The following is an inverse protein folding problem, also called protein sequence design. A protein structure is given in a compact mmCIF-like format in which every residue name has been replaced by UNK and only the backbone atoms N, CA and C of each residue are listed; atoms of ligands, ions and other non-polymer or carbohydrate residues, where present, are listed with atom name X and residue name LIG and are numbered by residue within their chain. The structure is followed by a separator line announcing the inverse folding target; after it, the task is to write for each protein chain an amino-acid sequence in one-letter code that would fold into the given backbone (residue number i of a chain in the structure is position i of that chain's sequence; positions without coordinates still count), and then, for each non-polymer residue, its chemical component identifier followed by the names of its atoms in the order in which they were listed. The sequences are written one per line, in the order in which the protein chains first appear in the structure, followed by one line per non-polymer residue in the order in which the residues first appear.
data_IF_371126051500
#
_entry.id   IF_371126051500
#
_cell.length_a   1.000
_cell.length_b   1.000
_cell.length_c   1.000
_cell.angle_alpha   90.00
_cell.angle_beta   90.00
_cell.angle_gamma   90.00
#
_symmetry.space_group_name_H-M   'P 1'
#
loop_
_entity.id
_entity.type
_entity.pdbx_description
1 polymer ?
#
# COMPACT_ATOMS: atom_id res chain seq x y z
N UNK A 1 18.65 10.50 15.08
CA UNK A 1 18.32 9.41 14.74
C UNK A 1 16.92 9.32 14.11
N UNK A 2 16.94 9.57 12.99
CA UNK A 2 15.31 9.72 11.90
C UNK A 2 14.52 8.40 12.67
N UNK A 3 13.29 9.12 12.57
CA UNK A 3 11.82 8.31 12.99
C UNK A 3 10.72 8.43 11.73
N UNK A 4 10.27 7.34 11.75
CA UNK A 4 9.81 6.94 10.53
C UNK A 4 8.16 6.24 10.98
N UNK A 5 7.29 6.32 10.78
CA UNK A 5 5.92 5.86 10.37
C UNK A 5 5.86 4.57 9.94
N UNK A 6 5.12 3.87 10.26
CA UNK A 6 5.50 1.91 9.99
C UNK A 6 3.55 1.74 9.63
N UNK A 7 3.04 1.64 8.90
CA UNK A 7 1.61 0.45 8.80
C UNK A 7 1.58 -0.74 8.70
N UNK A 8 1.13 -1.71 9.69
CA UNK A 8 0.59 -2.78 9.74
C UNK A 8 0.09 -2.92 8.24
N UNK A 9 0.59 -4.38 7.32
CA UNK A 9 -0.15 -4.57 5.90
C UNK A 9 -1.61 -5.52 6.25
N UNK A 10 -2.19 -6.25 7.36
CA UNK A 10 -2.66 -6.74 8.35
C UNK A 10 -4.01 -5.94 8.86
N UNK A 11 -3.60 -5.45 9.88
CA UNK A 11 -4.45 -4.45 10.90
C UNK A 11 -4.18 -3.23 11.00
N UNK A 12 -3.66 -2.80 9.90
CA UNK A 12 -3.63 -1.30 9.60
C UNK A 12 -2.72 -0.81 10.65
N UNK A 13 -2.68 -0.77 11.91
CA UNK A 13 -1.96 -0.30 13.02
C UNK A 13 -0.42 0.51 12.52
N UNK A 14 -0.38 1.86 13.08
CA UNK A 14 0.03 2.69 12.65
C UNK A 14 1.21 2.67 13.45
N UNK A 15 2.72 2.59 13.51
CA UNK A 15 3.65 2.72 14.41
C UNK A 15 4.80 3.78 13.98
N UNK A 16 5.55 4.09 15.09
CA UNK A 16 6.66 5.11 14.89
C UNK A 16 7.41 4.38 14.79
N UNK A 17 8.65 4.37 14.54
CA UNK A 17 10.25 3.61 14.90
C UNK A 17 11.37 4.47 14.28
N UNK A 18 12.85 3.82 15.15
CA UNK A 18 13.50 4.60 14.42
C UNK A 18 14.15 4.11 13.76
N UNK A 19 14.86 4.74 12.61
CA UNK A 19 15.66 4.63 11.48
C UNK A 19 16.89 3.55 11.95
N UNK A 20 17.61 2.71 11.47
CA UNK A 20 19.31 1.92 11.60
C UNK A 20 18.72 0.83 12.77
N UNK A 21 17.61 1.19 13.54
CA UNK A 21 16.82 -0.04 14.37
C UNK A 21 16.27 -1.24 14.21
N UNK A 22 15.10 -0.60 13.64
CA UNK A 22 14.50 -1.59 12.80
C UNK A 22 14.23 -1.33 11.21
N UNK A 23 15.62 -1.16 10.80
CA UNK A 23 15.53 -1.32 8.86
C UNK A 23 15.53 -2.92 8.41
N UNK A 24 15.97 -3.96 8.97
CA UNK A 24 15.66 -4.43 8.21
C UNK A 24 14.21 -5.56 7.85
N UNK A 25 13.56 -5.41 8.94
CA UNK A 25 12.16 -6.20 8.93
C UNK A 25 11.50 -5.49 10.43
N UNK A 26 10.55 -4.64 9.88
CA UNK A 26 9.56 -4.27 10.34
C UNK A 26 8.23 -4.78 10.68
N UNK A 27 7.97 -5.35 12.17
CA UNK A 27 7.19 -6.67 12.05
C UNK A 27 5.97 -5.91 13.20
N UNK A 28 4.69 -6.04 12.73
CA UNK A 28 3.73 -5.84 13.81
C UNK A 28 3.46 -6.72 15.20
N UNK A 29 3.96 -5.83 16.53
CA UNK A 29 3.33 -6.50 17.61
C UNK A 29 1.92 -7.24 18.25
N UNK A 30 0.94 -7.39 17.64
CA UNK A 30 -0.57 -7.50 17.69
C UNK A 30 -0.60 -8.60 16.88
N UNK A 31 -0.46 -8.77 15.49
CA UNK A 31 -0.72 -9.75 14.39
C UNK A 31 0.63 -10.29 13.84
N UNK A 32 1.89 -9.77 13.88
CA UNK A 32 3.23 -10.56 13.86
C UNK A 32 2.90 -10.84 11.90
N UNK A 33 2.34 -9.75 11.43
CA UNK A 33 2.68 -9.72 9.84
C UNK A 33 3.43 -8.30 9.97
N UNK A 34 4.22 -8.35 8.87
CA UNK A 34 5.05 -7.03 8.03
C UNK A 34 4.29 -5.67 8.02
N UNK A 35 5.13 -4.83 9.05
CA UNK A 35 4.71 -3.62 8.40
C UNK A 35 5.55 -2.61 7.15
N UNK A 36 4.96 -1.58 6.58
CA UNK A 36 5.69 -1.15 5.44
C UNK A 36 5.79 0.27 6.41
N UNK A 37 7.55 0.77 5.61
CA UNK A 37 7.32 2.33 6.00
C UNK A 37 6.38 3.36 4.93
N UNK A 38 5.74 4.81 5.82
CA UNK A 38 5.15 5.26 4.44
C UNK A 38 5.25 6.41 4.54
N UNK A 39 6.36 7.21 5.20
CA UNK A 39 7.09 8.53 4.75
C UNK A 39 8.26 8.13 3.38
N UNK A 40 8.25 7.56 3.16
CA UNK A 40 9.23 7.28 1.47
C UNK A 40 8.75 6.33 0.21
N UNK A 41 7.96 7.54 -0.36
CA UNK A 41 7.81 7.20 -1.94
C UNK A 41 8.94 6.50 -2.57
N UNK A 42 9.07 5.14 -3.23
CA UNK A 42 10.32 5.28 -3.93
C UNK A 42 9.84 4.60 -5.42
N UNK A 43 8.52 5.47 -5.70
CA UNK A 43 8.07 5.54 -6.90
C UNK A 43 8.21 6.69 -8.03
N UNK A 44 8.16 7.54 -6.67
CA UNK A 44 7.58 9.02 -7.54
C UNK A 44 8.60 9.39 -8.61
N UNK A 45 10.13 8.92 -8.26
CA UNK A 45 11.03 9.42 -9.42
C UNK A 45 10.53 8.48 -10.84
N UNK A 46 10.10 7.54 -10.77
CA UNK A 46 9.56 6.76 -11.69
C UNK A 46 8.70 6.89 -12.57
N UNK A 47 7.36 7.85 -11.69
CA UNK A 47 6.26 8.24 -12.39
C UNK A 47 6.28 9.41 -12.78
N UNK A 48 7.25 10.50 -12.26
CA UNK A 48 7.63 12.01 -12.56
C UNK A 48 7.66 12.03 -14.37
N UNK A 49 8.36 10.96 -14.93
CA UNK A 49 8.43 10.47 -16.49
C UNK A 49 6.81 10.14 -17.29
N UNK A 50 6.14 9.90 -16.62
CA UNK A 50 4.85 9.49 -16.82
C UNK A 50 3.93 10.35 -17.34
N UNK A 51 3.50 11.28 -16.24
CA UNK A 51 3.04 12.46 -15.91
C UNK A 51 2.79 13.58 -17.60
N UNK A 52 4.12 13.12 -18.54
CA UNK A 52 4.44 14.33 -19.55
C UNK A 52 2.93 13.75 -20.93
N UNK A 53 2.55 12.43 -20.34
CA UNK A 53 1.09 12.32 -21.31
C UNK A 53 0.10 11.26 -20.58
N UNK A 54 -0.20 11.35 -19.81
CA UNK A 54 -1.08 11.25 -18.46
C UNK A 54 -2.39 12.37 -19.21
N UNK A 55 -3.41 11.86 -20.15
CA UNK A 55 -4.66 12.91 -20.45
C UNK A 55 -4.93 12.28 -18.43
N UNK A 56 -5.89 13.43 -18.00
CA UNK A 56 -6.50 13.56 -16.98
C UNK A 56 -7.62 12.49 -17.27
N UNK A 57 -7.56 11.09 -16.72
CA UNK A 57 -8.35 10.22 -16.15
C UNK A 57 -9.78 10.45 -15.28
N UNK A 58 -10.82 10.57 -16.10
CA UNK A 58 -11.72 10.86 -15.42
C UNK A 58 -12.34 9.85 -14.42
N UNK A 59 -12.20 10.15 -13.34
CA UNK A 59 -12.17 9.62 -11.66
C UNK A 59 -13.73 9.53 -12.23
N UNK A 60 -14.35 8.26 -13.07
CA UNK A 60 -15.82 8.03 -12.88
C UNK A 60 -16.05 7.14 -11.30
N UNK A 61 -16.37 8.49 -10.63
CA UNK A 61 -17.40 8.16 -9.51
C UNK A 61 -18.61 6.80 -10.26
N UNK A 62 -18.41 5.41 -9.61
CA UNK A 62 -19.61 4.45 -9.36
C UNK A 62 -18.68 3.28 -9.12
N UNK A 63 -17.97 3.18 -8.03
CA UNK A 63 -17.81 1.92 -7.64
C UNK A 63 -18.74 1.03 -6.66
N UNK A 64 -19.52 -0.12 -7.56
CA UNK A 64 -20.21 -1.12 -7.14
C UNK A 64 -20.63 -1.69 -8.65
N UNK A 65 -19.76 -2.59 -9.00
CA UNK A 65 -20.40 -4.32 -9.53
C UNK A 65 -18.69 -4.74 -9.58
N UNK A 66 -18.51 -5.37 -8.59
CA UNK A 66 -18.00 -6.68 -8.43
C UNK A 66 -19.29 -7.74 -8.57
N UNK A 67 -18.86 -8.24 -10.31
CA UNK A 67 -19.63 -9.63 -10.68
C UNK A 67 -18.96 -10.62 -9.94
N UNK A 68 -19.37 -10.97 -9.37
CA UNK A 68 -19.47 -12.62 -8.38
C UNK A 68 -20.38 -13.43 -9.14
N UNK A 69 -19.99 -13.85 -10.21
CA UNK A 69 -20.75 -15.19 -11.06
C UNK A 69 -19.60 -16.03 -11.44
N UNK A 70 -18.94 -16.70 -10.88
CA UNK A 70 -18.33 -18.03 -11.29
C UNK A 70 -18.23 -19.08 -11.02
N UNK A 71 -19.52 -19.71 -10.79
CA UNK A 71 -20.29 -20.82 -10.55
C UNK A 71 -21.47 -21.16 -11.15
N UNK A 72 -21.88 -22.43 -11.62
CA UNK A 72 -22.82 -23.41 -12.62
C UNK A 72 -22.02 -22.88 -14.03
N UNK A 73 -21.87 -24.05 -14.62
CA UNK A 73 -22.63 -25.39 -14.89
C UNK A 73 -21.90 -26.34 -15.79
N UNK A 74 -21.55 -27.24 -15.47
CA UNK A 74 -21.13 -29.01 -16.69
C UNK A 74 -22.03 -29.81 -16.06
N UNK A 75 -23.08 -30.06 -16.51
CA UNK A 75 -23.58 -31.38 -16.55
C UNK A 75 -24.42 -31.28 -17.69
#
# INVERSE_FOLDING_TARGET
MPVYHYQCTNCQVTETRIAGVDDHLAICARCQHLMIRLDHDLFGPYFDKLTVRAKPVKVCENLSRVDDTRLRKEK
#
